data_IF_771356507765
#
_entry.id   IF_771356507765
#
_cell.length_a   1.000
_cell.length_b   1.000
_cell.length_c   1.000
_cell.angle_alpha   90.00
_cell.angle_beta   90.00
_cell.angle_gamma   90.00
#
_symmetry.space_group_name_H-M   'P 1'
#
loop_
_entity.id
_entity.type
_entity.pdbx_description
1 polymer ?
#
# COMPACT_ATOMS: atom_id res chain seq x y z
N UNK A 1 29.06 -27.86 -19.75
CA UNK A 1 28.70 -25.86 -20.02
C UNK A 1 27.45 -25.62 -18.63
N UNK A 2 27.41 -24.93 -17.94
CA UNK A 2 26.45 -24.64 -17.50
C UNK A 2 25.36 -23.71 -18.08
N UNK A 3 24.34 -24.57 -18.38
CA UNK A 3 22.85 -24.00 -18.75
C UNK A 3 22.18 -22.94 -17.39
N UNK A 4 22.28 -21.35 -17.40
CA UNK A 4 22.01 -20.93 -16.11
C UNK A 4 20.24 -21.09 -16.77
N UNK A 5 19.96 -21.10 -15.17
CA UNK A 5 18.53 -21.73 -14.90
C UNK A 5 17.58 -20.22 -15.92
N UNK A 6 16.58 -20.28 -16.46
CA UNK A 6 15.83 -19.64 -17.31
C UNK A 6 15.47 -18.61 -16.41
N UNK A 7 15.67 -17.58 -16.86
CA UNK A 7 15.12 -15.70 -15.82
C UNK A 7 13.65 -15.23 -16.80
N UNK A 8 12.86 -15.07 -16.14
CA UNK A 8 11.59 -14.38 -16.68
C UNK A 8 11.20 -12.97 -16.11
N UNK A 9 11.55 -11.80 -16.96
CA UNK A 9 11.23 -10.40 -16.25
C UNK A 9 9.50 -10.42 -16.40
N UNK A 10 8.87 -9.99 -15.95
CA UNK A 10 7.44 -9.38 -15.15
C UNK A 10 7.06 -7.66 -15.57
N UNK A 11 6.08 -7.50 -16.33
CA UNK A 11 5.81 -6.04 -15.58
C UNK A 11 5.60 -5.65 -14.19
N UNK A 12 6.23 -4.67 -14.10
CA UNK A 12 6.17 -3.97 -12.32
C UNK A 12 8.20 -4.63 -11.89
N UNK A 13 8.69 -5.14 -12.34
CA UNK A 13 10.10 -5.28 -12.38
C UNK A 13 10.34 -6.20 -11.93
N UNK A 14 9.55 -7.15 -11.64
CA UNK A 14 9.27 -8.20 -11.05
C UNK A 14 10.31 -9.35 -11.84
N UNK A 15 11.37 -10.27 -11.30
CA UNK A 15 11.76 -11.82 -11.90
C UNK A 15 11.47 -12.63 -11.18
N UNK A 16 11.39 -13.85 -12.47
CA UNK A 16 11.64 -15.10 -12.26
C UNK A 16 12.45 -15.91 -12.41
N UNK A 17 12.80 -16.92 -11.17
CA UNK A 17 13.59 -17.87 -11.81
C UNK A 17 13.58 -19.00 -11.61
N UNK A 18 14.04 -19.75 -12.99
CA UNK A 18 13.65 -21.40 -12.45
C UNK A 18 12.26 -22.02 -12.65
N UNK A 19 11.45 -21.21 -13.57
CA UNK A 19 10.23 -21.79 -13.71
C UNK A 19 10.17 -22.59 -15.52
N UNK A 20 9.71 -23.41 -15.70
CA UNK A 20 10.06 -23.99 -16.66
C UNK A 20 8.93 -22.95 -18.26
N UNK A 21 7.71 -22.57 -17.51
CA UNK A 21 6.77 -21.64 -18.28
C UNK A 21 6.00 -20.58 -17.53
N UNK A 22 6.06 -19.66 -18.42
CA UNK A 22 5.20 -18.68 -17.88
C UNK A 22 4.47 -17.83 -18.56
N UNK A 23 2.91 -17.29 -18.44
CA UNK A 23 2.15 -17.30 -19.18
C UNK A 23 1.21 -15.86 -18.64
N UNK A 24 1.06 -15.08 -19.06
CA UNK A 24 0.30 -13.91 -18.95
C UNK A 24 -1.25 -14.42 -19.33
N UNK A 25 -2.47 -14.60 -18.18
CA UNK A 25 -3.88 -14.36 -19.08
C UNK A 25 -4.37 -13.16 -19.11
N UNK A 26 -5.72 -12.55 -19.88
CA UNK A 26 -5.56 -11.57 -20.66
C UNK A 26 -6.61 -10.91 -19.07
N UNK A 27 -6.41 -11.52 -17.82
CA UNK A 27 -7.44 -10.61 -16.84
C UNK A 27 -5.91 -9.57 -15.74
N UNK A 28 -4.28 -9.89 -16.36
CA UNK A 28 -3.40 -9.82 -15.86
C UNK A 28 -2.57 -10.71 -14.71
N UNK A 29 -3.24 -12.22 -14.45
CA UNK A 29 -3.00 -13.06 -13.95
C UNK A 29 -1.79 -13.43 -14.28
N UNK A 30 -0.75 -13.86 -13.59
CA UNK A 30 0.75 -14.79 -14.48
C UNK A 30 0.70 -16.18 -13.82
N UNK A 31 0.45 -17.18 -14.57
CA UNK A 31 0.75 -18.48 -14.68
C UNK A 31 1.92 -19.40 -14.89
N UNK A 32 2.17 -19.62 -13.79
CA UNK A 32 4.04 -20.03 -14.27
C UNK A 32 3.89 -21.32 -13.15
N UNK A 33 4.57 -22.28 -14.19
CA UNK A 33 4.54 -24.10 -13.78
C UNK A 33 6.12 -24.21 -14.04
N UNK A 34 6.01 -25.44 -13.01
CA UNK A 34 7.72 -25.91 -13.15
C UNK A 34 8.94 -24.68 -11.93
N UNK A 35 8.24 -24.26 -11.27
CA UNK A 35 9.23 -23.86 -10.32
C UNK A 35 9.44 -25.02 -9.16
N UNK A 36 10.80 -24.63 -8.73
CA UNK A 36 11.10 -25.63 -7.80
C UNK A 36 10.27 -24.91 -6.79
N UNK A 37 10.12 -26.06 -5.67
CA UNK A 37 9.60 -25.98 -4.25
C UNK A 37 10.34 -25.46 -3.18
N UNK A 38 10.21 -24.00 -2.95
CA UNK A 38 11.16 -23.38 -2.32
C UNK A 38 11.15 -22.22 -2.78
N UNK A 39 11.34 -21.34 -4.31
CA UNK A 39 11.10 -20.48 -4.66
C UNK A 39 9.57 -19.69 -4.98
N UNK A 40 8.59 -19.32 -3.35
CA UNK A 40 7.48 -19.02 -3.41
C UNK A 40 7.25 -17.39 -3.92
N UNK A 41 7.39 -17.56 -5.75
CA UNK A 41 6.97 -16.07 -5.37
C UNK A 41 5.34 -16.31 -5.98
N UNK A 42 4.87 -16.38 -4.33
CA UNK A 42 3.46 -15.89 -4.71
C UNK A 42 2.78 -14.74 -5.54
N UNK A 43 2.49 -14.68 -6.04
CA UNK A 43 2.00 -13.26 -6.75
C UNK A 43 0.45 -13.60 -6.24
N UNK A 44 0.48 -13.03 -5.27
CA UNK A 44 -0.42 -12.55 -4.47
C UNK A 44 -1.03 -11.29 -5.02
N UNK A 45 -2.00 -11.81 -5.88
CA UNK A 45 -3.42 -10.90 -6.28
C UNK A 45 -3.24 -9.73 -5.44
N UNK A 46 -3.13 -8.37 -5.51
CA UNK A 46 -3.36 -6.75 -4.68
C UNK A 46 -4.78 -7.13 -3.43
N UNK A 47 -4.10 -7.08 -2.67
CA UNK A 47 -5.52 -7.09 -1.30
C UNK A 47 -6.36 -5.77 -0.98
N UNK A 48 -5.96 -5.02 -2.55
CA UNK A 48 -7.43 -4.21 -2.61
C UNK A 48 -8.17 -4.33 -3.93
N UNK A 49 -9.04 -3.60 -4.19
CA UNK A 49 -9.55 -3.47 -5.02
C UNK A 49 -10.53 -2.33 -4.93
N UNK A 50 -11.18 -1.68 -6.29
CA UNK A 50 -11.66 -0.18 -6.58
C UNK A 50 -13.33 0.12 -5.47
N UNK A 51 -13.61 -1.13 -4.94
CA UNK A 51 -14.91 -0.90 -4.11
C UNK A 51 -15.69 -0.87 -5.21
N UNK A 52 -15.95 -0.86 -6.54
CA UNK A 52 -17.20 -0.80 -7.30
C UNK A 52 -18.24 -1.31 -6.65
N UNK A 53 -17.63 -2.94 -6.21
CA UNK A 53 -18.81 -3.94 -5.51
C UNK A 53 -18.28 -4.42 -4.39
N UNK A 54 -19.14 -4.83 -3.73
CA UNK A 54 -18.79 -4.99 -1.99
C UNK A 54 -18.34 -6.62 -2.12
N UNK A 55 -17.30 -6.88 -1.16
CA UNK A 55 -16.38 -7.98 -1.50
C UNK A 55 -16.38 -8.34 0.63
N UNK A 56 -16.63 -9.54 0.34
CA UNK A 56 -16.60 -9.77 2.06
C UNK A 56 -15.10 -9.76 2.56
N UNK A 57 -15.07 -9.49 3.71
CA UNK A 57 -13.74 -9.23 4.32
C UNK A 57 -12.90 -8.03 4.09
N UNK A 58 -14.01 -7.00 3.11
CA UNK A 58 -13.29 -5.83 2.54
C UNK A 58 -13.98 -4.34 3.09
N UNK A 59 -13.17 -3.23 3.41
CA UNK A 59 -13.42 -1.80 3.97
C UNK A 59 -12.82 -1.25 3.57
N UNK A 60 -13.16 0.21 3.53
CA UNK A 60 -12.36 1.43 2.84
C UNK A 60 -11.70 1.67 4.15
N UNK A 61 -9.99 1.98 3.39
CA UNK A 61 -9.02 1.74 4.86
C UNK A 61 -8.70 3.26 4.30
N UNK A 62 -8.76 4.33 5.44
CA UNK A 62 -8.11 5.39 5.47
C UNK A 62 -6.32 5.30 5.74
N UNK A 63 -5.39 5.40 4.12
CA UNK A 63 -4.10 5.05 4.68
C UNK A 63 -3.72 6.04 5.79
N UNK A 64 -3.65 7.76 6.09
CA UNK A 64 -3.70 8.78 6.91
C UNK A 64 -5.13 8.75 7.97
N UNK A 65 -5.05 8.51 9.03
CA UNK A 65 -6.10 8.58 9.79
C UNK A 65 -6.89 9.54 9.71
N UNK A 66 -8.02 9.85 10.23
CA UNK A 66 -9.31 10.57 10.72
C UNK A 66 -10.11 10.30 12.09
N UNK A 67 -9.50 9.12 13.16
CA UNK A 67 -10.32 8.85 13.83
C UNK A 67 -9.13 8.57 15.15
N UNK A 68 -8.32 9.69 15.24
CA UNK A 68 -7.35 9.32 16.07
C UNK A 68 -7.10 10.80 16.54
N UNK A 69 -8.29 11.78 17.15
CA UNK A 69 -8.52 13.15 17.32
C UNK A 69 -7.90 13.22 18.79
N UNK A 70 -7.61 12.39 19.52
CA UNK A 70 -7.37 12.35 21.08
C UNK A 70 -6.69 11.81 21.49
N UNK A 71 -6.42 10.75 21.43
CA UNK A 71 -5.85 9.34 21.87
C UNK A 71 -4.24 9.49 21.95
N UNK A 72 -3.40 9.34 22.71
CA UNK A 72 -2.30 8.82 22.39
C UNK A 72 -1.73 7.44 22.60
N UNK A 73 -2.35 6.36 22.67
CA UNK A 73 -2.43 5.13 22.74
C UNK A 73 -1.51 4.66 21.59
N UNK A 74 -1.50 4.89 20.73
CA UNK A 74 -1.06 4.91 19.46
C UNK A 74 0.56 5.61 19.15
N UNK A 75 0.81 6.80 19.80
CA UNK A 75 1.80 7.82 19.24
C UNK A 75 1.18 8.53 18.83
N UNK A 76 -0.24 8.68 18.85
CA UNK A 76 -1.06 9.68 18.57
C UNK A 76 -0.78 10.97 19.27
N UNK A 77 -1.79 12.32 19.25
CA UNK A 77 -3.16 12.05 18.12
C UNK A 77 -2.27 12.16 16.15
N UNK A 78 -3.52 11.30 16.12
CA UNK A 78 -2.74 11.52 14.76
C UNK A 78 -3.23 12.35 13.25
N UNK A 79 -4.76 12.19 14.31
CA UNK A 79 -5.72 12.80 13.03
C UNK A 79 -5.30 14.74 12.93
N UNK A 80 -4.75 15.51 13.78
CA UNK A 80 -4.42 16.55 14.18
C UNK A 80 -3.23 17.16 13.24
N UNK A 81 -2.39 15.82 13.28
CA UNK A 81 -1.13 15.99 12.19
C UNK A 81 -1.24 15.65 10.96
N UNK A 82 -2.13 14.58 10.63
CA UNK A 82 -2.51 14.80 8.96
C UNK A 82 -3.14 15.47 8.62
N UNK A 83 -4.13 16.22 9.30
CA UNK A 83 -5.03 16.99 8.90
C UNK A 83 -4.59 19.03 8.19
N UNK A 84 -3.10 18.39 9.23
CA UNK A 84 -2.70 20.16 9.05
C UNK A 84 -1.79 19.48 7.81
N UNK A 85 -1.39 18.32 7.77
CA UNK A 85 -0.71 18.01 6.49
C UNK A 85 -1.19 17.76 4.70
N UNK A 86 -2.61 17.18 4.93
CA UNK A 86 -3.95 17.66 4.04
C UNK A 86 -4.07 18.90 3.40
N UNK A 87 -4.02 19.69 4.59
CA UNK A 87 -4.39 21.35 4.59
C UNK A 87 -3.64 22.12 3.61
N UNK A 88 -1.78 21.47 3.57
CA UNK A 88 -1.31 22.11 2.72
C UNK A 88 -1.43 21.97 0.97
N UNK A 89 -1.65 20.72 0.82
CA UNK A 89 -1.54 20.17 -0.25
C UNK A 89 -3.81 20.45 -0.64
N UNK A 90 -4.38 21.02 0.17
CA UNK A 90 -5.37 21.32 -0.56
C UNK A 90 -6.57 20.29 -0.29
N UNK A 91 -6.12 19.10 0.51
CA UNK A 91 -7.03 17.83 0.47
C UNK A 91 -7.49 17.56 1.93
N UNK A 92 -8.73 17.22 1.83
CA UNK A 92 -9.10 16.51 2.82
C UNK A 92 -9.03 15.35 3.57
N UNK A 93 -9.05 14.49 4.35
CA UNK A 93 -8.77 13.55 5.22
C UNK A 93 -9.46 12.29 4.17
N UNK A 94 -10.99 12.81 4.12
CA UNK A 94 -11.68 12.07 3.13
C UNK A 94 -11.61 11.66 1.86
N UNK A 95 -10.64 12.31 1.10
CA UNK A 95 -10.26 12.70 0.08
C UNK A 95 -10.20 11.10 -0.64
N UNK A 96 -10.42 10.84 -2.02
CA UNK A 96 -10.30 9.43 -2.51
C UNK A 96 -8.93 8.75 -2.52
N UNK A 97 -7.63 9.93 -2.85
CA UNK A 97 -6.72 9.51 -2.68
C UNK A 97 -6.26 8.97 -1.79
N UNK A 98 -6.59 9.15 -0.18
CA UNK A 98 -6.84 8.82 1.08
C UNK A 98 -7.07 7.48 1.20
N UNK A 99 -7.51 6.86 0.45
CA UNK A 99 -8.40 5.70 0.59
C UNK A 99 -8.47 4.40 -0.43
N UNK A 100 -8.45 3.02 0.42
CA UNK A 100 -8.21 2.15 -0.36
C UNK A 100 -9.25 0.86 0.23
N UNK A 101 -10.17 0.15 -0.72
CA UNK A 101 -10.52 -0.98 -0.20
C UNK A 101 -10.31 -1.92 -0.08
N UNK A 102 -9.72 -2.50 1.13
CA UNK A 102 -8.99 -3.46 1.71
C UNK A 102 -9.03 -4.51 2.25
N UNK A 103 -8.93 -5.67 1.79
CA UNK A 103 -9.32 -6.95 2.40
C UNK A 103 -8.43 -7.31 3.88
N UNK A 104 -8.99 -7.75 5.14
CA UNK A 104 -8.42 -8.02 6.17
C UNK A 104 -8.26 -6.57 6.65
N UNK A 105 -8.65 -5.59 6.48
CA UNK A 105 -8.39 -4.47 7.73
C UNK A 105 -8.45 -4.72 9.28
N UNK A 106 -8.15 -3.99 9.99
CA UNK A 106 -7.94 -4.48 11.34
C UNK A 106 -7.33 -3.12 12.18
N UNK A 107 -8.29 -2.14 12.56
CA UNK A 107 -7.30 -1.28 13.64
C UNK A 107 -8.08 -1.28 14.86
N UNK A 108 -7.60 -0.87 15.87
CA UNK A 108 -6.66 0.64 15.82
C UNK A 108 -5.17 0.05 15.14
N UNK A 109 -4.57 1.42 14.50
CA UNK A 109 -3.12 1.02 14.16
C UNK A 109 -2.51 1.14 14.76
N UNK A 110 -0.84 0.56 14.92
CA UNK A 110 0.04 0.53 15.49
C UNK A 110 0.40 1.77 15.50
N UNK A 111 1.57 2.45 16.33
CA UNK A 111 2.61 3.97 15.99
C UNK A 111 3.47 3.60 14.94
N UNK A 112 3.98 2.68 14.76
CA UNK A 112 4.68 1.86 13.87
C UNK A 112 3.97 2.42 12.34
N UNK A 113 2.98 2.43 12.05
CA UNK A 113 2.09 2.64 11.22
C UNK A 113 1.85 3.92 10.76
N UNK A 114 0.92 4.83 11.56
CA UNK A 114 1.13 6.47 11.78
C UNK A 114 2.27 7.42 11.85
N UNK A 115 3.32 6.93 12.16
CA UNK A 115 4.84 7.45 12.41
C UNK A 115 5.24 6.99 10.95
N UNK A 116 5.32 6.05 10.13
CA UNK A 116 5.83 5.83 8.80
C UNK A 116 5.24 6.10 7.59
N UNK A 117 3.47 6.54 7.99
CA UNK A 117 2.83 7.58 6.89
C UNK A 117 3.03 8.87 7.03
N UNK A 118 3.10 9.11 8.43
CA UNK A 118 3.06 10.70 8.30
C UNK A 118 4.44 11.30 7.66
N UNK A 119 6.06 10.50 8.30
CA UNK A 119 6.98 11.03 7.84
C UNK A 119 6.97 10.69 6.15
N UNK A 120 6.47 9.74 5.92
CA UNK A 120 6.48 9.68 4.15
C UNK A 120 6.04 10.85 3.59
N UNK A 121 4.34 11.41 4.12
CA UNK A 121 4.12 12.43 3.69
C UNK A 121 4.44 13.68 3.78
N UNK A 122 5.15 13.51 5.03
CA UNK A 122 5.51 15.15 5.57
C UNK A 122 7.07 15.29 4.66
N UNK A 123 7.58 14.59 3.98
CA UNK A 123 9.09 14.34 3.46
C UNK A 123 8.63 14.93 2.20
N UNK A 124 7.51 14.03 1.23
CA UNK A 124 6.98 14.38 0.11
C UNK A 124 6.71 15.50 -0.33
N UNK A 125 5.86 16.66 0.90
CA UNK A 125 5.86 18.07 0.53
C UNK A 125 6.98 18.90 1.31
N UNK A 126 8.11 18.26 1.79
CA UNK A 126 8.74 19.23 2.33
C UNK A 126 8.70 20.23 1.34
N UNK A 127 9.46 20.55 0.37
CA UNK A 127 10.02 21.27 -0.97
C UNK A 127 8.88 21.76 -1.49
N UNK A 128 7.57 21.80 -1.64
CA UNK A 128 6.94 22.01 -2.79
C UNK A 128 6.83 23.43 -1.92
N UNK A 129 6.20 24.53 -3.10
CA UNK A 129 6.20 25.74 -2.96
C UNK A 129 4.86 26.14 -3.28
N UNK A 130 4.49 25.27 -4.38
CA UNK A 130 2.99 26.12 -4.69
C UNK A 130 1.29 24.67 -4.08
N UNK A 131 0.90 25.85 -3.68
CA UNK A 131 -0.19 24.66 -3.72
C UNK A 131 -0.22 23.28 -4.47
N UNK A 132 -0.43 23.84 -6.03
CA UNK A 132 -0.77 22.65 -6.78
C UNK A 132 0.75 21.58 -6.96
N UNK A 133 2.13 21.82 -6.27
CA UNK A 133 3.25 21.19 -6.46
C UNK A 133 3.09 19.91 -4.74
N UNK A 134 2.74 21.05 -4.03
CA UNK A 134 2.05 20.02 -2.54
C UNK A 134 1.38 18.97 -2.54
N UNK A 135 0.20 19.52 -3.61
CA UNK A 135 -0.21 18.58 -3.58
C UNK A 135 -0.27 17.39 -4.80
N UNK A 136 0.38 17.47 -5.88
CA UNK A 136 0.85 17.05 -6.55
C UNK A 136 1.88 15.58 -5.81
N UNK A 137 2.56 16.05 -5.24
CA UNK A 137 3.74 15.37 -4.21
C UNK A 137 3.12 14.69 -3.28
N UNK A 138 1.92 15.19 -2.28
CA UNK A 138 1.07 14.39 -1.84
C UNK A 138 0.32 13.29 -2.27
N UNK A 139 -0.40 13.49 -3.44
CA UNK A 139 -1.31 12.26 -3.94
C UNK A 139 -0.50 11.21 -4.62
N UNK A 140 1.41 12.21 -5.03
CA UNK A 140 1.91 10.38 -5.72
C UNK A 140 2.61 9.91 -4.57
N UNK A 141 2.54 10.40 -3.33
CA UNK A 141 2.91 9.63 -2.14
C UNK A 141 2.54 8.87 -1.24
N UNK A 142 0.96 9.02 -1.29
CA UNK A 142 -0.45 8.64 -1.06
C UNK A 142 -0.37 7.34 -2.17
N UNK A 143 -0.14 7.48 -3.54
CA UNK A 143 -0.10 6.19 -3.81
C UNK A 143 0.68 5.20 -3.77
N UNK A 144 2.33 5.80 -3.29
CA UNK A 144 3.15 4.52 -3.37
C UNK A 144 2.60 3.91 -2.19
N UNK A 145 1.95 4.65 -0.49
CA UNK A 145 1.64 4.23 0.56
C UNK A 145 0.77 3.02 0.03
N UNK A 146 -0.20 3.21 -0.76
CA UNK A 146 -1.65 2.59 -1.32
C UNK A 146 -0.79 1.43 -2.03
N UNK A 147 -0.38 1.27 -3.02
CA UNK A 147 0.57 0.09 -3.52
C UNK A 147 1.21 -0.65 -2.29
N UNK A 148 1.77 -0.30 -1.18
CA UNK A 148 2.28 -1.24 -0.17
C UNK A 148 1.47 -1.88 0.68
N UNK A 149 0.53 -1.15 1.03
CA UNK A 149 -1.25 -1.29 1.91
C UNK A 149 -1.44 -2.47 1.12
N UNK A 150 -1.54 -2.51 -0.40
CA UNK A 150 -2.50 -3.41 -1.13
C UNK A 150 -1.59 -4.23 -1.21
N UNK A 151 -0.25 -4.45 -1.71
CA UNK A 151 0.72 -5.78 -1.48
C UNK A 151 0.61 -6.66 -0.29
N UNK A 152 0.23 -7.78 -0.23
CA UNK A 152 0.28 -8.82 1.00
C UNK A 152 1.92 -9.01 1.45
N UNK A 153 2.21 -9.31 2.32
CA UNK A 153 3.66 -8.74 2.69
C UNK A 153 4.39 -8.23 2.46
N UNK A 154 4.15 -7.14 2.16
CA UNK A 154 5.10 -5.68 2.76
C UNK A 154 4.81 -5.69 3.73
N UNK A 155 5.59 -4.17 4.10
CA UNK A 155 5.74 -3.83 5.66
C UNK A 155 4.01 -3.24 5.88
N UNK A 156 4.03 -2.15 4.79
CA UNK A 156 2.68 -1.52 5.61
C UNK A 156 1.81 -2.28 5.83
N UNK A 157 1.55 -3.32 4.73
CA UNK A 157 0.12 -4.29 4.55
C UNK A 157 0.14 -4.90 5.93
N UNK A 158 1.27 -5.76 6.37
CA UNK A 158 1.28 -6.13 7.78
C UNK A 158 0.93 -5.47 9.32
N UNK A 159 1.02 -3.76 9.15
CA UNK A 159 0.79 -3.31 10.08
C UNK A 159 -0.84 -2.86 9.73
N UNK A 160 -0.95 -3.17 8.48
CA UNK A 160 -2.55 -2.12 8.76
C UNK A 160 -3.61 -3.22 8.67
N UNK A 161 -3.22 -4.62 8.67
CA UNK A 161 -3.54 -6.09 8.91
C UNK A 161 -4.13 -6.28 9.85
N UNK A 162 -3.07 -6.40 11.08
CA UNK A 162 -2.23 -6.75 11.80
C UNK A 162 -4.11 -6.55 13.40
N UNK A 163 -3.90 -7.87 14.37
CA UNK A 163 -4.56 -7.40 15.22
C UNK A 163 -3.67 -7.26 15.97
N UNK A 164 -4.27 -5.91 17.15
CA UNK A 164 -4.01 -5.26 18.24
C UNK A 164 -3.84 -6.65 19.11
N UNK A 165 -3.16 -7.14 19.52
CA UNK A 165 -3.16 -8.51 20.53
C UNK A 165 -3.21 -7.91 21.96
#
# INVERSE_FOLDING_TARGET
GLLGSPRYALPGGLSLEGATTVRMVADGTVLVTGVAAGTVAAAAGSACTDGSQKQDGHHWHHLATNKNDSSTQSGGPWTPLFSRLFAKAGLDLDAAENLVYLQGHKGPHPEEYHTEIYRRLTTAVAQCQTLMQCRNALVEELKKIAREVCTPGTRLHRLATKTSD
#
